data_IF_139140856165
#
_entry.id   IF_139140856165
#
_cell.length_a   1.000
_cell.length_b   1.000
_cell.length_c   1.000
_cell.angle_alpha   90.00
_cell.angle_beta   90.00
_cell.angle_gamma   90.00
#
_symmetry.space_group_name_H-M   'P 1'
#
loop_
_entity.id
_entity.type
_entity.pdbx_description
1 polymer ?
#
# COMPACT_ATOMS: atom_id res chain seq x y z
N UNK A 1 -90.23 -26.28 -34.71
CA UNK A 1 -89.44 -26.47 -33.80
C UNK A 1 -87.58 -26.42 -33.89
N UNK A 2 -86.62 -25.36 -33.70
CA UNK A 2 -86.02 -25.21 -33.97
C UNK A 2 -85.55 -26.10 -32.93
N UNK A 3 -84.00 -27.16 -33.44
CA UNK A 3 -83.03 -27.93 -33.31
C UNK A 3 -82.09 -27.24 -32.58
N UNK A 4 -82.35 -26.65 -31.47
CA UNK A 4 -81.11 -26.07 -31.01
C UNK A 4 -79.70 -26.58 -31.40
N UNK A 5 -78.36 -26.48 -32.38
CA UNK A 5 -77.63 -26.98 -32.19
C UNK A 5 -76.99 -26.67 -31.20
N UNK A 6 -76.52 -27.45 -30.04
CA UNK A 6 -75.62 -27.36 -28.83
C UNK A 6 -74.20 -28.58 -29.36
N UNK A 7 -73.33 -27.79 -30.26
CA UNK A 7 -72.23 -28.03 -29.69
C UNK A 7 -71.05 -28.56 -28.40
N UNK A 8 -71.69 -29.44 -28.01
CA UNK A 8 -70.51 -29.81 -26.56
C UNK A 8 -69.53 -29.84 -26.75
N UNK A 9 -68.96 -29.23 -26.38
CA UNK A 9 -67.54 -28.71 -26.00
C UNK A 9 -67.04 -29.32 -24.83
N UNK A 10 -66.19 -30.48 -24.99
CA UNK A 10 -65.62 -31.27 -23.74
C UNK A 10 -64.13 -31.24 -23.77
N UNK A 11 -63.16 -31.40 -22.41
CA UNK A 11 -61.88 -31.53 -22.69
C UNK A 11 -61.79 -32.49 -21.52
N UNK A 12 -60.28 -32.86 -21.76
CA UNK A 12 -59.90 -33.88 -20.90
C UNK A 12 -58.94 -33.20 -20.32
N UNK A 13 -58.78 -33.23 -18.69
CA UNK A 13 -57.72 -32.23 -18.28
C UNK A 13 -57.39 -33.70 -17.35
N UNK A 14 -55.73 -34.38 -17.75
CA UNK A 14 -55.38 -34.77 -16.64
C UNK A 14 -54.07 -34.24 -16.46
N UNK A 15 -54.07 -34.53 -14.78
CA UNK A 15 -53.07 -34.36 -14.35
C UNK A 15 -52.45 -35.00 -13.13
N UNK A 16 -51.23 -35.24 -13.59
CA UNK A 16 -50.06 -36.48 -13.07
C UNK A 16 -49.35 -35.78 -12.29
N UNK A 17 -48.51 -36.03 -10.90
CA UNK A 17 -47.83 -35.72 -10.19
C UNK A 17 -47.24 -37.12 -10.25
N UNK A 18 -45.53 -36.74 -10.11
CA UNK A 18 -44.49 -37.55 -10.47
C UNK A 18 -43.18 -36.80 -10.08
N UNK A 19 -42.46 -37.83 -9.47
CA UNK A 19 -41.43 -37.23 -9.27
C UNK A 19 -40.10 -37.14 -10.24
N UNK A 20 -39.53 -35.69 -9.73
CA UNK A 20 -38.52 -35.60 -11.62
C UNK A 20 -37.36 -35.62 -10.84
N UNK A 21 -36.72 -36.50 -11.39
CA UNK A 21 -35.02 -36.36 -10.90
C UNK A 21 -34.80 -34.88 -12.30
N UNK A 22 -33.73 -34.55 -11.25
CA UNK A 22 -32.98 -33.44 -11.89
C UNK A 22 -31.54 -33.69 -11.36
N UNK A 23 -30.63 -33.96 -12.72
CA UNK A 23 -29.10 -34.47 -12.33
C UNK A 23 -28.74 -33.22 -12.71
N UNK A 24 -27.74 -32.39 -11.99
CA UNK A 24 -27.01 -31.20 -12.27
C UNK A 24 -25.39 -31.54 -11.37
N UNK A 25 -24.69 -31.94 -12.56
CA UNK A 25 -23.24 -31.70 -12.12
C UNK A 25 -22.24 -30.52 -12.42
N UNK A 26 -22.00 -30.01 -11.35
CA UNK A 26 -21.05 -28.40 -11.55
C UNK A 26 -19.68 -29.17 -11.40
N UNK A 27 -18.70 -28.76 -12.19
CA UNK A 27 -17.54 -29.28 -11.69
C UNK A 27 -16.77 -28.24 -12.53
N UNK A 28 -15.49 -27.34 -11.99
CA UNK A 28 -14.57 -26.50 -12.67
C UNK A 28 -12.93 -27.07 -12.33
N UNK A 29 -12.70 -27.48 -13.20
CA UNK A 29 -11.12 -27.91 -13.39
C UNK A 29 -10.12 -26.81 -13.37
N UNK A 30 -9.31 -26.62 -12.52
CA UNK A 30 -7.62 -25.89 -12.63
C UNK A 30 -7.02 -26.28 -13.65
N UNK A 31 -6.68 -25.58 -14.66
CA UNK A 31 -5.26 -26.11 -15.17
C UNK A 31 -3.96 -25.32 -14.97
N UNK A 32 -3.19 -26.08 -14.50
CA UNK A 32 -1.80 -25.11 -14.15
C UNK A 32 -1.12 -24.27 -15.26
N UNK A 33 -1.53 -22.33 -15.30
CA UNK A 33 -1.14 -21.85 -16.14
C UNK A 33 -0.04 -20.78 -15.79
N UNK A 34 1.05 -20.49 -16.23
CA UNK A 34 2.01 -19.54 -15.61
C UNK A 34 1.75 -18.22 -15.56
N UNK A 35 0.78 -18.10 -16.56
CA UNK A 35 0.57 -16.63 -16.41
C UNK A 35 0.14 -16.00 -14.94
N UNK A 36 -1.43 -16.63 -14.82
CA UNK A 36 -1.90 -16.61 -13.31
C UNK A 36 -0.86 -16.97 -12.19
N UNK A 37 -0.05 -17.57 -12.13
CA UNK A 37 1.21 -17.56 -10.95
C UNK A 37 1.58 -16.77 -11.17
N UNK A 38 2.41 -16.38 -12.31
CA UNK A 38 3.13 -15.29 -11.94
C UNK A 38 2.74 -14.35 -11.29
N UNK A 39 1.38 -13.59 -12.14
CA UNK A 39 0.68 -12.66 -11.55
C UNK A 39 0.67 -12.72 -9.85
N UNK A 40 0.22 -14.08 -9.08
CA UNK A 40 -0.55 -13.67 -7.69
C UNK A 40 1.08 -14.28 -7.55
N UNK A 41 2.35 -14.46 -7.58
CA UNK A 41 3.82 -14.68 -6.93
C UNK A 41 4.23 -13.19 -7.35
N UNK A 42 3.80 -12.35 -8.52
CA UNK A 42 4.40 -11.08 -8.49
C UNK A 42 3.59 -10.16 -7.46
N UNK A 43 2.76 -10.39 -7.84
CA UNK A 43 1.51 -9.68 -6.46
C UNK A 43 2.05 -9.52 -4.86
N UNK A 44 2.20 -10.66 -5.01
CA UNK A 44 2.96 -11.38 -3.38
C UNK A 44 4.11 -10.65 -2.90
N UNK A 45 5.67 -10.62 -3.77
CA UNK A 45 6.25 -9.93 -4.10
C UNK A 45 6.47 -8.70 -3.79
N UNK A 46 5.78 -8.08 -4.59
CA UNK A 46 5.23 -6.46 -4.26
C UNK A 46 5.18 -5.98 -3.04
N UNK A 47 4.07 -6.95 -2.73
CA UNK A 47 3.70 -6.69 -1.52
C UNK A 47 4.60 -6.64 0.08
N UNK A 48 5.52 -7.23 -0.11
CA UNK A 48 6.79 -8.01 0.72
C UNK A 48 7.91 -6.75 0.52
N UNK A 49 7.97 -5.78 -0.59
CA UNK A 49 8.21 -4.84 -0.85
C UNK A 49 7.61 -3.72 0.07
N UNK A 50 6.78 -3.38 -0.11
CA UNK A 50 5.57 -2.69 1.12
C UNK A 50 5.68 -2.75 2.61
N UNK A 51 5.80 -4.18 2.84
CA UNK A 51 5.62 -4.75 4.28
C UNK A 51 6.95 -3.91 5.01
N UNK A 52 7.90 -3.76 3.95
CA UNK A 52 9.51 -3.53 5.08
C UNK A 52 9.04 -1.80 5.44
N UNK A 53 8.77 -1.25 4.43
CA UNK A 53 8.51 0.20 4.56
C UNK A 53 7.61 0.69 5.72
N UNK A 54 6.19 -0.43 6.13
CA UNK A 54 5.09 -0.28 6.91
C UNK A 54 5.88 -0.93 8.04
N UNK A 55 6.65 -2.21 8.00
CA UNK A 55 7.10 -1.92 9.75
C UNK A 55 7.85 -1.17 9.75
N UNK A 56 9.12 -0.38 9.23
CA UNK A 56 9.90 0.74 9.67
C UNK A 56 9.04 1.85 10.00
N UNK A 57 7.68 2.34 9.79
CA UNK A 57 6.71 3.25 9.96
C UNK A 57 6.43 2.92 11.32
N UNK A 58 5.92 1.54 11.42
CA UNK A 58 5.18 0.99 12.97
C UNK A 58 6.38 0.70 14.19
N UNK A 59 7.82 0.24 13.36
CA UNK A 59 8.59 0.41 14.73
C UNK A 59 8.75 1.99 14.94
N UNK A 60 8.65 3.44 13.86
CA UNK A 60 9.55 4.34 14.34
C UNK A 60 8.17 4.80 15.14
N UNK A 61 6.47 4.46 15.29
CA UNK A 61 5.95 5.27 15.53
C UNK A 61 5.22 4.87 16.76
N UNK A 62 4.67 3.10 16.57
CA UNK A 62 4.48 2.13 18.01
C UNK A 62 5.12 1.94 18.49
N UNK A 63 6.46 1.93 18.73
CA UNK A 63 7.57 1.07 19.45
C UNK A 63 7.57 2.50 20.54
N UNK A 64 7.69 2.38 21.74
CA UNK A 64 8.15 3.11 22.97
C UNK A 64 9.85 3.52 22.64
N UNK A 65 10.09 2.25 21.97
CA UNK A 65 12.07 2.24 21.85
C UNK A 65 12.57 2.63 20.64
N UNK A 66 11.73 3.87 20.60
CA UNK A 66 12.02 4.60 18.95
C UNK A 66 13.81 5.00 19.16
N UNK A 67 13.87 5.63 19.99
CA UNK A 67 15.44 6.30 19.86
C UNK A 67 16.53 4.99 19.67
N UNK A 68 16.23 3.70 20.02
CA UNK A 68 17.27 2.70 20.07
C UNK A 68 17.25 2.46 18.47
N UNK A 69 15.96 2.38 18.18
CA UNK A 69 16.04 2.06 16.43
C UNK A 69 16.91 2.91 15.50
N UNK A 70 16.20 4.28 16.27
CA UNK A 70 16.87 5.21 15.04
C UNK A 70 18.62 5.29 15.50
N UNK A 71 19.41 5.03 16.68
CA UNK A 71 20.61 4.98 16.37
C UNK A 71 21.24 3.72 15.89
N UNK A 72 20.53 2.84 15.70
CA UNK A 72 21.41 1.69 14.77
C UNK A 72 20.72 1.58 13.26
N UNK A 73 19.88 2.42 12.99
CA UNK A 73 19.42 2.39 11.53
C UNK A 73 20.29 3.57 10.60
N UNK A 74 20.41 5.32 11.61
CA UNK A 74 20.79 5.68 10.86
C UNK A 74 21.87 6.85 11.32
N UNK A 75 23.06 6.58 10.71
CA UNK A 75 24.42 7.29 10.97
C UNK A 75 24.12 8.68 10.90
N UNK A 76 24.46 9.79 11.34
CA UNK A 76 24.10 11.42 11.35
C UNK A 76 25.02 12.17 10.93
N UNK A 77 25.23 11.87 9.82
CA UNK A 77 26.43 12.98 8.86
C UNK A 77 26.14 13.89 8.34
N UNK A 78 26.80 15.37 9.59
CA UNK A 78 27.46 16.22 8.87
C UNK A 78 28.23 16.64 7.58
N UNK A 79 27.57 16.43 6.54
CA UNK A 79 28.17 17.20 5.54
C UNK A 79 28.82 18.58 5.85
N UNK A 80 30.27 18.72 4.97
CA UNK A 80 31.03 19.53 5.43
C UNK A 80 30.37 21.37 4.33
N UNK A 81 29.12 20.68 4.25
CA UNK A 81 28.22 21.60 3.46
C UNK A 81 26.63 22.24 4.33
N UNK A 82 26.61 21.15 5.27
CA UNK A 82 25.64 21.32 6.13
C UNK A 82 25.46 22.64 7.22
N UNK A 83 24.66 23.51 7.02
CA UNK A 83 24.20 24.55 7.58
C UNK A 83 23.80 24.19 9.21
N UNK A 84 24.65 24.23 9.77
CA UNK A 84 24.40 24.12 11.33
C UNK A 84 23.47 25.48 11.87
N UNK A 85 21.92 24.89 11.85
CA UNK A 85 21.35 25.67 12.60
C UNK A 85 21.42 25.08 13.97
N UNK A 86 22.86 26.11 14.57
CA UNK A 86 22.80 26.24 15.71
C UNK A 86 21.28 26.23 16.66
N UNK A 87 20.97 25.31 17.34
CA UNK A 87 19.73 25.18 18.14
C UNK A 87 19.68 27.02 19.35
N UNK A 88 19.42 27.11 19.02
CA UNK A 88 18.88 28.91 20.42
C UNK A 88 18.66 27.82 21.48
N UNK A 89 19.58 27.94 22.19
CA UNK A 89 19.40 27.67 23.64
C UNK A 89 18.91 28.80 24.57
N UNK A 90 17.65 28.81 25.02
CA UNK A 90 16.98 29.26 25.54
C UNK A 90 18.24 30.18 26.92
N UNK A 91 18.34 31.58 26.77
CA UNK A 91 18.69 32.23 27.80
C UNK A 91 19.44 32.02 28.72
N UNK A 92 21.18 32.40 28.72
CA UNK A 92 21.37 33.49 30.11
C UNK A 92 22.57 34.34 29.73
N UNK A 93 22.65 34.86 29.92
CA UNK A 93 23.34 36.27 30.41
C UNK A 93 24.78 35.92 30.41
N UNK A 94 25.73 36.74 29.03
CA UNK A 94 26.56 37.57 29.88
C UNK A 94 27.12 38.11 28.20
N UNK A 95 27.10 39.79 27.80
CA UNK A 95 27.61 40.83 27.49
C UNK A 95 29.37 40.81 26.96
N UNK A 96 29.38 40.10 25.60
CA UNK A 96 30.78 41.29 25.09
C UNK A 96 30.45 41.38 23.02
N UNK A 97 30.92 42.69 23.24
CA UNK A 97 30.62 43.40 22.16
C UNK A 97 32.02 42.75 21.88
N UNK A 98 32.53 42.44 20.59
CA UNK A 98 33.60 42.46 19.87
C UNK A 98 33.54 41.45 18.29
N UNK A 99 33.59 42.40 17.36
CA UNK A 99 34.53 42.54 16.43
C UNK A 99 33.75 41.75 15.65
N UNK A 100 33.26 42.44 14.56
CA UNK A 100 33.17 41.95 12.98
C UNK A 100 34.58 42.00 12.21
N UNK A 101 35.29 41.49 11.82
CA UNK A 101 36.72 40.91 11.69
C UNK A 101 36.61 40.70 9.86
N UNK A 102 36.15 41.56 9.46
CA UNK A 102 36.18 41.73 7.79
C UNK A 102 37.72 41.38 7.74
N UNK A 103 38.46 40.41 7.15
CA UNK A 103 39.59 40.70 6.36
C UNK A 103 39.18 39.63 5.00
N UNK A 104 38.93 40.65 4.00
CA UNK A 104 39.52 40.24 2.51
C UNK A 104 40.91 39.79 2.70
N UNK A 105 41.38 39.08 1.82
CA UNK A 105 42.46 38.55 0.96
C UNK A 105 42.59 38.09 0.26
N UNK A 106 42.49 37.41 -0.91
CA UNK A 106 42.56 36.68 -2.38
C UNK A 106 43.75 36.69 -2.71
N UNK A 107 44.29 35.46 -2.88
CA UNK A 107 45.67 35.80 -3.97
C UNK A 107 45.28 34.09 -4.87
N UNK A 108 45.37 34.63 -6.34
CA UNK A 108 45.35 33.49 -7.34
C UNK A 108 47.03 33.15 -7.35
N UNK A 109 46.82 31.80 -8.25
CA UNK A 109 46.79 31.49 -9.52
C UNK A 109 47.70 30.69 -10.28
N UNK A 110 46.62 30.04 -11.51
CA UNK A 110 47.33 29.05 -11.94
C UNK A 110 47.27 27.23 -11.83
N UNK A 111 46.55 26.60 -13.38
CA UNK A 111 46.99 26.95 -14.56
C UNK A 111 45.44 26.46 -15.57
N UNK A 112 45.99 27.45 -16.82
CA UNK A 112 45.60 27.29 -18.11
C UNK A 112 43.44 27.63 -18.21
#
# INVERSE_FOLDING_TARGET
MVQGNETIMYRNLYKATGIRFLVTVQGQAGQFRIVPLLLNVGSGMALLGIATVICDIVVLYFLKAKTFYREKKYLDVKGQDAFEVLEDEPEDRQITNSQVKRRHNGKSESDT
#
